data_IF_178576401395
#
_entry.id   IF_178576401395
#
_cell.length_a   1.000
_cell.length_b   1.000
_cell.length_c   1.000
_cell.angle_alpha   90.00
_cell.angle_beta   90.00
_cell.angle_gamma   90.00
#
_symmetry.space_group_name_H-M   'P 1'
#
loop_
_entity.id
_entity.type
_entity.pdbx_description
1 polymer ?
#
# COMPACT_ATOMS: atom_id res chain seq x y z
N UNK A 1 3.67 12.17 -19.97
CA UNK A 1 3.82 11.58 -18.31
C UNK A 1 2.39 10.15 -18.65
N UNK A 2 2.72 9.14 -18.82
CA UNK A 2 1.04 8.18 -18.66
C UNK A 2 0.51 8.78 -17.01
N UNK A 3 -0.39 8.71 -16.87
CA UNK A 3 -1.18 8.99 -15.78
C UNK A 3 -0.85 7.46 -15.19
N UNK A 4 -0.63 8.12 -13.80
CA UNK A 4 -0.59 6.34 -12.80
C UNK A 4 -2.43 6.34 -12.68
N UNK A 5 -2.58 4.83 -12.43
CA UNK A 5 -3.60 4.57 -11.99
C UNK A 5 -3.81 4.41 -10.55
N UNK A 6 -5.63 5.11 -10.18
CA UNK A 6 -5.90 5.54 -8.90
C UNK A 6 -6.27 4.41 -8.20
N UNK A 7 -5.93 3.96 -6.85
CA UNK A 7 -6.79 2.46 -6.35
C UNK A 7 -6.69 3.28 -5.21
N UNK A 8 -7.87 2.47 -4.72
CA UNK A 8 -8.34 3.00 -3.51
C UNK A 8 -8.04 1.52 -1.94
N UNK A 9 -7.00 1.88 -1.28
CA UNK A 9 -6.44 0.78 -0.29
C UNK A 9 -7.51 0.91 0.86
N UNK A 10 -8.02 -0.46 1.63
CA UNK A 10 -8.89 -0.45 2.97
C UNK A 10 -7.80 -0.84 3.73
N UNK A 11 -6.55 -0.38 4.71
CA UNK A 11 -6.20 -0.96 5.68
C UNK A 11 -6.95 -1.91 6.89
N UNK A 12 -6.40 -3.08 7.09
CA UNK A 12 -7.58 -3.66 7.95
C UNK A 12 -7.17 -3.95 9.09
N UNK A 13 -7.64 -3.45 10.26
CA UNK A 13 -7.98 -3.47 11.80
C UNK A 13 -7.11 -5.14 12.65
N UNK A 14 -6.89 -4.78 13.30
CA UNK A 14 -5.99 -5.85 14.35
C UNK A 14 -4.89 -7.22 13.70
N UNK A 15 -4.84 -6.56 12.01
CA UNK A 15 -3.72 -8.15 11.69
C UNK A 15 -1.84 -7.73 11.22
N UNK A 16 -1.64 -6.56 11.89
CA UNK A 16 0.06 -6.68 11.91
C UNK A 16 0.52 -5.39 11.37
N UNK A 17 -0.27 -3.84 11.34
CA UNK A 17 0.07 -3.11 11.40
C UNK A 17 1.30 -2.58 12.43
N UNK A 18 2.64 -2.01 12.17
CA UNK A 18 3.25 -1.75 12.61
C UNK A 18 4.36 -0.45 11.93
N UNK A 19 5.15 0.81 12.96
CA UNK A 19 5.69 1.55 12.74
C UNK A 19 7.32 1.00 12.87
N UNK A 20 7.98 1.33 11.86
CA UNK A 20 9.34 1.02 12.27
C UNK A 20 9.94 1.87 13.05
N UNK A 21 9.67 3.27 12.94
CA UNK A 21 10.25 3.99 13.89
C UNK A 21 10.63 3.63 15.63
N UNK A 22 10.71 2.68 15.88
CA UNK A 22 11.14 1.80 17.61
C UNK A 22 10.53 2.42 18.33
N UNK A 23 9.63 3.46 18.47
CA UNK A 23 8.69 3.91 19.27
C UNK A 23 7.76 3.18 19.51
N UNK A 24 7.51 2.33 20.69
CA UNK A 24 6.32 1.40 21.17
C UNK A 24 4.82 2.04 21.36
N UNK A 25 4.94 3.35 20.30
CA UNK A 25 3.67 4.06 20.52
C UNK A 25 2.70 2.86 20.05
N UNK A 26 1.10 3.22 20.48
CA UNK A 26 0.29 2.16 19.75
C UNK A 26 -0.03 3.03 18.38
N UNK A 27 0.58 2.18 17.43
CA UNK A 27 0.02 2.79 16.09
C UNK A 27 -1.57 2.01 15.38
N UNK A 28 -2.25 3.41 15.36
CA UNK A 28 -3.71 3.26 14.82
C UNK A 28 -3.52 2.76 13.40
N UNK A 29 -4.44 1.89 13.04
CA UNK A 29 -4.49 1.57 11.43
C UNK A 29 -4.98 2.81 10.83
N UNK A 30 -4.35 3.16 9.54
CA UNK A 30 -4.74 4.12 8.95
C UNK A 30 -6.08 3.68 8.42
N UNK A 31 -7.13 5.42 8.28
CA UNK A 31 -8.07 5.49 7.34
C UNK A 31 -7.52 4.57 5.65
N UNK A 32 -8.63 4.36 5.46
CA UNK A 32 -8.64 4.18 3.40
C UNK A 32 -7.92 4.97 2.94
N UNK A 33 -7.45 4.85 2.28
CA UNK A 33 -6.52 5.81 1.41
C UNK A 33 -6.55 5.86 -0.06
N UNK A 34 -6.15 6.74 -0.96
CA UNK A 34 -6.33 6.27 -2.31
C UNK A 34 -4.61 6.66 -2.31
N UNK A 35 -4.08 5.92 -3.04
CA UNK A 35 -2.79 5.37 -4.07
C UNK A 35 -2.80 5.61 -5.80
N UNK A 36 -1.59 6.45 -5.93
CA UNK A 36 -1.49 6.73 -7.61
C UNK A 36 -0.49 5.76 -8.11
N UNK A 37 -0.50 4.74 -8.44
CA UNK A 37 0.60 3.92 -8.55
C UNK A 37 1.01 4.40 -10.48
N UNK A 38 2.19 4.12 -11.11
CA UNK A 38 2.78 4.20 -12.30
C UNK A 38 2.54 3.11 -13.11
N UNK A 39 1.98 3.26 -14.39
CA UNK A 39 1.61 2.20 -15.31
C UNK A 39 3.21 1.30 -15.61
N UNK A 40 3.28 0.17 -15.46
CA UNK A 40 4.70 -0.52 -15.58
C UNK A 40 5.59 -0.72 -14.24
N UNK A 41 4.77 0.26 -13.00
CA UNK A 41 5.62 -0.49 -11.85
C UNK A 41 5.35 -1.84 -11.32
N UNK A 42 4.57 -2.66 -11.86
CA UNK A 42 4.21 -3.75 -11.79
C UNK A 42 5.68 -4.37 -11.50
N UNK A 43 6.27 -4.94 -10.41
CA UNK A 43 7.21 -5.97 -10.33
C UNK A 43 7.52 -7.63 -10.36
N UNK A 44 7.26 -8.07 -11.23
CA UNK A 44 7.02 -9.14 -11.57
C UNK A 44 8.38 -10.30 -10.94
N UNK A 45 8.37 -10.55 -9.93
CA UNK A 45 9.11 -11.68 -9.15
C UNK A 45 8.89 -13.00 -9.44
N UNK A 46 9.32 -13.34 -10.57
CA UNK A 46 9.11 -14.85 -11.41
C UNK A 46 7.47 -15.16 -12.30
N UNK A 47 7.09 -16.18 -11.83
CA UNK A 47 5.91 -16.59 -12.31
C UNK A 47 4.65 -16.06 -11.15
N UNK A 48 5.18 -15.02 -9.70
CA UNK A 48 4.37 -14.47 -8.60
C UNK A 48 3.77 -13.27 -9.14
N UNK A 49 2.56 -12.71 -8.68
CA UNK A 49 1.80 -11.74 -9.06
C UNK A 49 2.89 -10.49 -8.85
N UNK A 50 2.52 -9.44 -9.42
CA UNK A 50 3.11 -8.36 -9.26
C UNK A 50 3.13 -7.68 -8.14
N UNK A 51 4.54 -6.98 -7.89
CA UNK A 51 4.06 -5.83 -6.65
C UNK A 51 3.62 -4.61 -7.30
N UNK A 52 3.20 -4.06 -6.74
CA UNK A 52 2.70 -2.47 -6.81
C UNK A 52 3.18 -1.39 -6.44
N UNK A 53 3.74 -0.18 -6.95
CA UNK A 53 4.79 0.69 -6.54
C UNK A 53 3.91 1.72 -6.63
N UNK A 54 3.40 2.88 -5.98
CA UNK A 54 2.79 4.45 -6.05
C UNK A 54 3.04 5.34 -5.22
N UNK A 55 2.52 5.81 -5.18
CA UNK A 55 2.67 7.35 -4.19
C UNK A 55 1.02 7.54 -3.46
N UNK A 56 1.57 7.38 -2.14
CA UNK A 56 -0.17 7.82 -1.43
C UNK A 56 -0.67 9.44 -1.96
N UNK A 57 -1.90 9.60 -2.47
CA UNK A 57 -2.52 10.84 -2.99
C UNK A 57 -3.94 10.95 -2.52
N UNK A 58 -4.17 11.69 -1.54
CA UNK A 58 -5.28 11.40 -0.73
C UNK A 58 -5.33 13.06 0.47
N UNK A 59 -5.86 13.47 -0.04
CA UNK A 59 -5.94 15.56 1.07
C UNK A 59 -6.54 15.13 1.72
N UNK A 60 -5.04 15.99 3.22
CA UNK A 60 -5.64 16.09 4.33
C UNK A 60 -5.09 14.40 5.32
N UNK A 61 -4.71 13.35 4.00
CA UNK A 61 -4.64 12.12 5.06
C UNK A 61 -2.77 12.46 5.57
N UNK A 62 -2.61 11.90 6.78
CA UNK A 62 -1.37 11.73 7.19
C UNK A 62 -0.61 10.82 6.47
N UNK A 63 -1.27 10.11 5.59
CA UNK A 63 0.05 9.10 4.75
C UNK A 63 0.13 10.13 3.38
N UNK A 64 -0.01 11.57 2.98
CA UNK A 64 -0.19 11.92 1.76
C UNK A 64 1.17 12.05 1.49
N UNK A 65 2.05 12.10 0.43
CA UNK A 65 2.87 11.99 -0.46
C UNK A 65 3.57 10.29 0.58
N UNK A 66 3.31 9.82 1.16
CA UNK A 66 4.27 8.11 0.97
C UNK A 66 4.39 7.39 -0.18
N UNK A 67 5.51 7.24 0.03
CA UNK A 67 5.57 5.44 -1.29
C UNK A 67 4.83 4.62 -0.52
N UNK A 68 4.08 4.01 -1.08
CA UNK A 68 3.32 2.71 -0.99
C UNK A 68 4.21 1.64 -2.11
N UNK A 69 4.40 0.61 -1.74
CA UNK A 69 4.87 -0.80 -2.09
C UNK A 69 3.33 -1.78 -1.97
N UNK A 70 2.73 -2.54 -2.75
CA UNK A 70 1.51 -3.67 -2.63
C UNK A 70 2.05 -5.04 -2.87
N UNK A 71 2.10 -6.26 -2.21
CA UNK A 71 2.22 -7.14 -3.08
C UNK A 71 0.86 -8.07 -2.34
N UNK A 72 0.44 -8.99 -3.57
CA UNK A 72 -0.44 -10.35 -2.66
C UNK A 72 -0.33 -10.99 -1.29
N UNK A 73 -1.51 -11.12 -0.76
CA UNK A 73 -1.08 -11.96 0.86
C UNK A 73 -1.14 -13.02 0.64
N UNK A 74 -1.69 -13.97 -0.51
CA UNK A 74 -1.54 -15.10 -1.13
C UNK A 74 -2.29 -15.68 -2.51
N UNK A 75 -2.41 -16.85 -2.75
CA UNK A 75 -2.86 -17.59 -3.91
C UNK A 75 -3.72 -18.46 -3.59
N UNK A 76 -4.96 -18.16 -4.79
CA UNK A 76 -4.93 -17.14 -5.62
C UNK A 76 -5.62 -15.77 -4.81
N UNK A 77 -5.55 -14.76 -5.75
CA UNK A 77 -5.21 -13.14 -4.95
C UNK A 77 -6.56 -13.38 -5.08
N UNK A 78 -7.40 -12.03 -4.19
CA UNK A 78 -8.58 -11.89 -3.76
C UNK A 78 -8.88 -10.42 -3.50
N UNK A 79 -7.43 -9.61 -4.02
CA UNK A 79 -7.64 -8.08 -3.37
C UNK A 79 -6.78 -7.94 -1.78
N UNK A 80 -6.74 -9.01 -1.23
CA UNK A 80 -6.23 -9.03 0.03
C UNK A 80 -4.49 -8.83 -0.35
N UNK A 81 -3.89 -7.47 0.35
CA UNK A 81 -2.13 -7.10 -0.40
C UNK A 81 -1.42 -6.97 1.34
N UNK A 82 -0.03 -7.33 1.09
CA UNK A 82 0.57 -6.90 2.73
C UNK A 82 0.98 -5.52 1.79
N UNK A 83 1.27 -4.64 2.80
CA UNK A 83 1.56 -3.11 2.63
C UNK A 83 2.80 -2.83 3.36
N UNK A 84 3.72 -1.97 2.63
CA UNK A 84 4.59 -1.34 2.80
C UNK A 84 4.37 0.12 2.40
N UNK A 85 4.82 1.05 3.41
CA UNK A 85 4.82 2.59 2.95
C UNK A 85 5.85 3.77 3.86
N UNK A 86 6.51 3.97 3.22
CA UNK A 86 7.96 5.14 3.56
C UNK A 86 7.54 6.35 3.00
N UNK A 87 8.49 7.34 4.00
CA UNK A 87 7.86 8.57 4.37
C UNK A 87 9.05 9.38 3.18
N UNK A 88 9.32 10.53 3.02
CA UNK A 88 10.71 10.73 2.64
C UNK A 88 11.65 10.92 3.52
N UNK A 89 11.09 10.77 4.87
CA UNK A 89 11.68 11.19 6.21
C UNK A 89 12.60 10.14 6.59
N UNK A 90 12.08 8.96 6.19
CA UNK A 90 12.82 7.48 6.32
C UNK A 90 11.09 7.04 7.54
N UNK A 91 10.51 7.48 7.96
CA UNK A 91 9.57 6.22 8.60
C UNK A 91 8.81 5.56 7.71
N UNK A 92 8.90 3.93 8.07
CA UNK A 92 8.39 3.08 7.58
C UNK A 92 6.93 2.48 8.24
N UNK A 93 6.24 2.03 7.50
CA UNK A 93 4.68 1.53 8.28
C UNK A 93 4.63 0.34 7.19
N UNK A 94 4.61 -0.87 8.34
CA UNK A 94 4.52 -2.09 7.29
C UNK A 94 2.65 -2.63 7.80
N UNK A 95 1.81 -3.48 7.19
CA UNK A 95 0.63 -3.73 7.74
C UNK A 95 -0.08 -4.41 6.39
N UNK A 96 -1.33 -4.38 6.81
CA UNK A 96 -2.06 -5.34 5.75
C UNK A 96 -3.39 -4.66 4.95
N UNK A 97 -4.31 -4.80 4.29
CA UNK A 97 -5.72 -4.57 3.59
C UNK A 97 -6.15 -4.91 2.64
N UNK A 98 -6.75 -4.59 1.91
CA UNK A 98 -7.24 -5.36 0.50
C UNK A 98 -7.21 -3.79 -0.08
N UNK A 99 -7.54 -3.81 -1.30
CA UNK A 99 -7.79 -3.19 -2.85
C UNK A 99 -9.15 -3.75 -3.59
N UNK A 100 -9.66 -2.67 -4.66
CA UNK A 100 -10.77 -3.30 -4.99
C UNK A 100 -9.38 -3.67 -6.79
N UNK A 101 -9.82 -5.24 -6.62
CA UNK A 101 -9.00 -5.96 -7.84
C UNK A 101 -9.90 -5.74 -9.14
N UNK A 102 -11.24 -5.13 -9.45
CA UNK A 102 -11.63 -4.56 -10.69
C UNK A 102 -11.38 -3.25 -10.93
N UNK A 103 -10.61 -2.77 -9.65
CA UNK A 103 -9.45 -1.67 -9.96
C UNK A 103 -9.05 -1.51 -10.95
N UNK A 104 -7.93 -2.88 -11.09
CA UNK A 104 -6.83 -3.59 -11.89
C UNK A 104 -7.00 -3.98 -13.45
N UNK A 105 -8.51 -4.29 -13.56
CA UNK A 105 -9.05 -4.93 -15.07
C UNK A 105 -8.55 -3.63 -16.00
#
# INVERSE_FOLDING_TARGET
>A
MKAGKRIKVHPLYGWGWSDSAGDATPFNVPESFEAVVASGSEVWFGKTMPTLRGTVHTDKHPLDGFTISMSPRHEPWDGDVNISLESGAGRRLDGFGSIDIASFG
#
